data_IF_282468072922
#
_entry.id   IF_282468072922
#
_cell.length_a   1.000
_cell.length_b   1.000
_cell.length_c   1.000
_cell.angle_alpha   90.00
_cell.angle_beta   90.00
_cell.angle_gamma   90.00
#
_symmetry.space_group_name_H-M   'P 1'
#
loop_
_entity.id
_entity.type
_entity.pdbx_description
1 polymer ?
#
# COMPACT_ATOMS: atom_id res chain seq x y z
N UNK A 1 -105.34 8.91 27.39
CA UNK A 1 -104.42 7.92 28.04
C UNK A 1 -103.37 7.10 26.87
N UNK A 2 -103.83 7.10 25.94
CA UNK A 2 -103.33 6.57 24.51
C UNK A 2 -102.06 7.21 24.25
N UNK A 3 -102.25 8.92 24.46
CA UNK A 3 -100.95 9.68 24.08
C UNK A 3 -100.15 9.42 25.14
N UNK A 4 -100.16 9.11 26.45
CA UNK A 4 -98.84 8.80 27.26
C UNK A 4 -98.15 7.62 27.34
N UNK A 5 -99.07 6.82 26.54
CA UNK A 5 -98.36 5.53 26.25
C UNK A 5 -97.21 5.18 24.98
N UNK A 6 -97.71 5.98 24.11
CA UNK A 6 -97.27 6.14 22.93
C UNK A 6 -95.76 7.33 23.19
N UNK A 7 -95.78 8.08 24.24
CA UNK A 7 -95.07 8.89 24.65
C UNK A 7 -93.77 7.90 25.57
N UNK A 8 -93.93 7.15 26.18
CA UNK A 8 -93.29 6.16 27.29
C UNK A 8 -92.51 5.02 25.93
N UNK A 9 -93.28 4.60 25.33
CA UNK A 9 -92.67 3.39 23.98
C UNK A 9 -91.68 4.39 23.05
N UNK A 10 -91.50 5.54 22.65
CA UNK A 10 -90.70 6.43 22.07
C UNK A 10 -89.30 6.64 22.67
N UNK A 11 -89.59 6.80 24.09
CA UNK A 11 -89.29 7.14 25.27
C UNK A 11 -88.15 6.23 25.26
N UNK A 12 -88.55 4.57 25.51
CA UNK A 12 -87.91 3.31 25.43
C UNK A 12 -86.97 3.04 24.13
N UNK A 13 -88.12 3.34 23.49
CA UNK A 13 -87.04 2.82 22.12
C UNK A 13 -85.77 4.04 21.72
N UNK A 14 -85.72 5.21 21.97
CA UNK A 14 -84.29 6.09 22.41
C UNK A 14 -83.53 5.97 23.46
N UNK A 15 -83.94 5.25 24.36
CA UNK A 15 -83.27 4.63 25.42
C UNK A 15 -82.04 3.38 24.96
N UNK A 16 -82.90 2.23 24.40
CA UNK A 16 -82.22 1.11 23.92
C UNK A 16 -81.42 1.66 22.40
N UNK A 17 -81.64 2.62 21.67
CA UNK A 17 -81.23 2.89 20.50
C UNK A 17 -79.53 3.72 21.07
N UNK A 18 -79.39 4.07 22.28
CA UNK A 18 -78.09 4.64 22.81
C UNK A 18 -77.59 3.45 23.68
N UNK A 19 -77.64 2.76 23.83
CA UNK A 19 -76.62 1.15 24.11
C UNK A 19 -76.07 0.57 23.48
N UNK A 20 -76.46 0.79 21.83
CA UNK A 20 -75.86 -0.23 20.80
C UNK A 20 -75.01 0.59 20.28
N UNK A 21 -74.27 1.63 20.89
CA UNK A 21 -72.78 2.80 19.98
C UNK A 21 -71.47 2.11 20.74
N UNK A 22 -71.66 1.33 21.45
CA UNK A 22 -70.26 0.98 22.34
C UNK A 22 -69.34 -0.26 22.40
N UNK A 23 -69.50 -1.41 21.38
CA UNK A 23 -68.78 -1.91 21.42
C UNK A 23 -68.09 -1.49 20.21
N UNK A 24 -66.76 -0.91 20.41
CA UNK A 24 -65.53 -1.07 18.97
C UNK A 24 -64.55 -2.31 19.98
N UNK A 25 -64.86 -3.38 19.76
CA UNK A 25 -64.43 -4.51 19.93
C UNK A 25 -63.08 -4.11 19.01
N UNK A 26 -61.72 -4.27 19.94
CA UNK A 26 -60.23 -4.10 19.14
C UNK A 26 -59.90 -5.22 20.04
N UNK A 27 -60.30 -6.13 20.59
CA UNK A 27 -59.70 -6.75 21.10
C UNK A 27 -58.74 -8.40 20.54
N UNK A 28 -59.34 -8.18 19.06
CA UNK A 28 -58.58 -8.91 18.00
C UNK A 28 -57.59 -8.35 17.65
N UNK A 29 -57.32 -6.90 17.69
CA UNK A 29 -55.89 -6.05 17.52
C UNK A 29 -55.29 -5.88 19.10
N UNK A 30 -55.80 -5.92 20.26
CA UNK A 30 -55.28 -6.13 21.05
C UNK A 30 -54.40 -7.23 21.54
N UNK A 31 -55.14 -8.70 21.20
CA UNK A 31 -54.38 -10.02 20.80
C UNK A 31 -53.32 -10.14 19.86
N UNK A 32 -53.29 -9.37 18.85
CA UNK A 32 -52.23 -9.41 18.07
C UNK A 32 -51.48 -8.59 18.34
N UNK A 33 -51.32 -7.08 19.12
CA UNK A 33 -50.24 -6.32 19.69
C UNK A 33 -49.56 -7.45 20.83
N UNK A 34 -50.02 -7.92 21.47
CA UNK A 34 -49.74 -9.13 22.41
C UNK A 34 -48.97 -10.19 22.10
N UNK A 35 -49.74 -10.88 20.97
CA UNK A 35 -48.78 -11.80 20.45
C UNK A 35 -47.47 -11.91 19.36
N UNK A 36 -47.72 -10.70 19.10
CA UNK A 36 -46.53 -9.89 18.22
C UNK A 36 -45.83 -9.32 18.79
N UNK A 37 -45.38 -9.40 19.77
CA UNK A 37 -44.68 -8.89 21.19
C UNK A 37 -43.66 -9.72 22.04
N UNK A 38 -44.78 -10.76 21.60
CA UNK A 38 -44.00 -12.05 22.28
C UNK A 38 -42.68 -12.89 21.93
N UNK A 39 -42.82 -12.75 20.12
CA UNK A 39 -41.66 -13.18 19.52
C UNK A 39 -40.43 -12.35 19.83
N UNK A 40 -40.80 -10.92 19.50
CA UNK A 40 -39.34 -10.04 19.21
C UNK A 40 -38.50 -9.95 20.51
N UNK A 41 -38.48 -10.86 21.90
CA UNK A 41 -37.37 -10.80 22.48
C UNK A 41 -35.88 -11.75 21.72
N UNK A 42 -35.66 -10.70 21.21
CA UNK A 42 -34.17 -10.81 20.37
C UNK A 42 -33.18 -11.73 21.82
N UNK A 43 -32.87 -12.82 21.64
CA UNK A 43 -31.70 -13.32 22.20
C UNK A 43 -30.52 -12.15 21.98
N UNK A 44 -30.11 -11.81 23.16
CA UNK A 44 -29.05 -10.40 23.06
C UNK A 44 -28.04 -11.70 23.50
N UNK A 45 -26.97 -11.88 22.76
CA UNK A 45 -25.83 -12.97 22.72
C UNK A 45 -24.59 -12.24 24.14
N UNK A 46 -24.13 -12.70 24.67
CA UNK A 46 -23.72 -12.05 25.89
C UNK A 46 -22.66 -11.42 24.68
N UNK A 47 -22.46 -10.28 25.56
CA UNK A 47 -21.05 -9.83 25.13
C UNK A 47 -19.94 -10.53 25.31
N UNK A 48 -18.92 -10.26 24.43
CA UNK A 48 -17.72 -11.53 23.96
C UNK A 48 -16.93 -11.04 25.80
N UNK A 49 -16.20 -11.60 26.15
CA UNK A 49 -15.54 -11.50 27.78
C UNK A 49 -13.87 -10.44 27.14
N UNK A 50 -14.13 -9.56 27.74
CA UNK A 50 -13.28 -8.24 27.45
C UNK A 50 -11.63 -9.06 27.88
N UNK A 51 -11.27 -9.76 27.18
CA UNK A 51 -9.52 -10.39 27.43
C UNK A 51 -8.83 -8.87 28.03
N UNK A 52 -8.35 -9.17 29.15
CA UNK A 52 -7.62 -7.87 29.80
C UNK A 52 -6.18 -7.92 29.02
N UNK A 53 -6.14 -6.57 28.06
CA UNK A 53 -4.57 -6.29 27.52
C UNK A 53 -3.67 -6.91 28.50
N UNK A 54 -2.85 -7.75 27.90
CA UNK A 54 -1.60 -8.26 28.68
C UNK A 54 -0.69 -6.61 28.27
N UNK A 55 -0.09 -6.06 29.11
CA UNK A 55 1.19 -5.11 28.62
C UNK A 55 2.27 -5.43 28.40
N UNK A 56 2.82 -5.41 27.44
CA UNK A 56 3.50 -5.81 26.56
C UNK A 56 4.24 -4.58 27.18
N UNK A 57 5.42 -4.85 27.95
CA UNK A 57 6.71 -4.26 28.35
C UNK A 57 7.75 -4.59 27.66
N UNK A 58 8.70 -3.47 26.78
CA UNK A 58 9.14 -3.64 26.07
C UNK A 58 10.79 -3.51 26.56
N UNK A 59 11.84 -4.42 26.59
CA UNK A 59 12.67 -4.95 27.70
C UNK A 59 14.10 -4.94 26.06
N UNK A 60 13.80 -4.35 25.23
CA UNK A 60 14.78 -4.78 24.15
C UNK A 60 16.19 -3.40 24.11
N UNK A 61 16.04 -3.18 25.52
CA UNK A 61 17.30 -1.78 25.95
C UNK A 61 18.97 -2.08 25.08
N UNK A 62 18.81 -3.60 24.93
CA UNK A 62 20.29 -4.06 25.18
C UNK A 62 20.78 -4.55 23.67
N UNK A 63 19.41 -4.36 22.78
CA UNK A 63 19.13 -4.61 21.01
C UNK A 63 19.26 -2.77 20.66
N UNK A 64 20.61 -3.22 19.92
CA UNK A 64 21.27 -1.55 19.30
C UNK A 64 20.13 -1.42 18.39
N UNK A 65 20.01 -0.39 18.40
CA UNK A 65 18.86 0.59 17.64
C UNK A 65 18.98 0.11 15.91
N UNK A 66 17.56 -0.05 15.37
CA UNK A 66 18.20 -0.25 14.08
C UNK A 66 17.91 0.91 13.11
N UNK A 67 17.92 2.40 13.36
CA UNK A 67 18.37 3.03 13.01
C UNK A 67 19.62 3.98 12.81
N UNK A 68 20.26 2.99 13.60
CA UNK A 68 22.62 2.61 13.72
C UNK A 68 22.57 2.12 12.59
N UNK A 69 23.62 2.34 11.43
CA UNK A 69 23.91 1.60 10.59
C UNK A 69 24.85 0.50 10.82
N UNK A 70 24.52 -0.54 10.56
CA UNK A 70 25.26 -1.41 11.01
C UNK A 70 26.61 -1.60 10.45
N UNK A 71 27.27 -1.71 11.19
CA UNK A 71 28.61 -1.63 11.18
C UNK A 71 28.72 -3.28 10.65
N UNK A 72 28.55 -3.78 9.48
CA UNK A 72 29.13 -4.76 8.64
C UNK A 72 29.91 -5.02 9.51
N UNK A 73 30.30 -6.25 10.66
CA UNK A 73 32.19 -6.70 11.17
C UNK A 73 32.82 -6.51 10.14
N UNK A 74 33.92 -5.72 10.50
CA UNK A 74 35.03 -5.17 9.99
C UNK A 74 35.74 -6.56 9.02
N UNK A 75 34.88 -6.96 8.09
CA UNK A 75 35.42 -7.23 6.78
C UNK A 75 36.96 -5.95 7.15
N UNK A 76 38.10 -6.36 7.75
CA UNK A 76 39.12 -5.89 7.23
C UNK A 76 39.14 -4.68 6.19
N UNK A 77 39.14 -3.62 6.22
CA UNK A 77 39.19 -3.33 5.11
C UNK A 77 40.41 -3.45 4.89
N UNK A 78 41.23 -4.60 4.33
CA UNK A 78 42.07 -4.52 3.17
C UNK A 78 41.95 -3.34 2.44
N UNK A 79 42.76 -1.75 2.95
CA UNK A 79 42.72 -0.68 2.03
C UNK A 79 42.68 -1.78 0.77
N UNK A 80 42.04 -1.37 0.19
CA UNK A 80 41.70 -2.19 -1.22
C UNK A 80 41.98 -0.76 -2.19
N UNK A 81 43.37 -0.99 -2.25
CA UNK A 81 43.49 0.47 -2.89
C UNK A 81 42.13 1.00 -4.55
N UNK A 82 40.91 0.82 -4.20
CA UNK A 82 39.71 1.29 -5.40
C UNK A 82 39.75 2.38 -4.95
N UNK A 83 39.97 3.39 -5.53
CA UNK A 83 39.61 4.95 -6.06
C UNK A 83 39.12 4.90 -7.47
N UNK A 84 38.17 5.94 -7.42
CA UNK A 84 37.97 6.10 -8.49
C UNK A 84 39.55 7.25 -9.07
N UNK A 85 39.89 7.09 -10.83
CA UNK A 85 40.04 7.80 -11.37
C UNK A 85 39.88 9.74 -11.33
N UNK A 86 39.72 10.09 -10.62
CA UNK A 86 39.13 11.56 -10.89
C UNK A 86 40.11 12.13 -11.58
N UNK A 87 41.33 12.31 -12.02
CA UNK A 87 42.12 12.95 -13.10
C UNK A 87 41.73 12.86 -14.33
N UNK A 88 41.14 11.91 -14.84
CA UNK A 88 40.67 11.80 -16.35
C UNK A 88 39.12 12.28 -16.63
N UNK A 89 38.98 12.61 -17.87
CA UNK A 89 37.96 13.73 -18.24
C UNK A 89 36.96 12.77 -18.37
N UNK A 90 35.52 13.48 -17.74
CA UNK A 90 34.47 12.60 -17.44
C UNK A 90 33.52 12.48 -19.39
N UNK A 91 32.98 11.65 -19.17
CA UNK A 91 32.37 11.10 -20.94
C UNK A 91 31.03 12.13 -20.45
N UNK A 92 30.20 11.90 -21.33
CA UNK A 92 29.21 12.70 -21.18
C UNK A 92 27.85 12.32 -20.17
N UNK A 93 28.15 10.63 -20.27
CA UNK A 93 27.28 9.94 -19.87
C UNK A 93 27.11 10.62 -18.31
N UNK A 94 28.71 10.19 -18.06
CA UNK A 94 28.46 10.47 -16.81
C UNK A 94 27.52 11.56 -15.86
N UNK A 95 27.05 12.24 -16.66
CA UNK A 95 26.16 13.55 -15.99
C UNK A 95 25.32 13.44 -15.82
N UNK A 96 24.87 11.64 -16.18
CA UNK A 96 23.36 11.87 -15.68
C UNK A 96 23.13 10.22 -14.96
N UNK A 97 22.41 10.07 -14.00
CA UNK A 97 22.32 9.06 -13.28
C UNK A 97 21.90 8.47 -13.85
N UNK A 98 22.33 6.68 -13.76
CA UNK A 98 22.28 5.47 -14.04
C UNK A 98 21.07 5.03 -14.75
N UNK A 99 20.20 5.65 -13.39
CA UNK A 99 18.48 4.82 -13.92
C UNK A 99 18.12 5.87 -14.94
N UNK A 100 18.09 7.44 -15.34
CA UNK A 100 18.31 7.64 -16.26
C UNK A 100 18.21 7.89 -17.48
N UNK A 101 19.38 6.92 -17.92
CA UNK A 101 19.74 6.08 -19.32
C UNK A 101 18.96 4.63 -19.63
N UNK A 102 18.79 4.98 -20.76
CA UNK A 102 18.21 3.93 -21.14
C UNK A 102 18.76 2.86 -22.38
N UNK A 103 19.23 1.95 -22.04
CA UNK A 103 19.31 1.10 -23.54
C UNK A 103 18.68 0.74 -24.24
N UNK A 104 18.48 1.12 -25.84
CA UNK A 104 17.51 1.67 -26.63
C UNK A 104 18.12 -0.18 -27.80
N UNK A 105 18.99 -0.81 -27.84
CA UNK A 105 19.94 -1.49 -28.30
C UNK A 105 21.07 -1.79 -28.54
N UNK A 106 21.63 -2.59 -29.34
CA UNK A 106 22.79 -3.14 -29.45
C UNK A 106 23.26 -2.91 -31.26
N UNK A 107 24.62 -2.54 -31.58
CA UNK A 107 25.16 -2.41 -32.90
C UNK A 107 26.18 -3.04 -32.54
N UNK A 108 26.37 -4.03 -33.66
CA UNK A 108 27.60 -4.90 -33.99
C UNK A 108 28.50 -4.94 -35.44
N UNK A 109 29.89 -4.14 -34.94
CA UNK A 109 30.51 -3.44 -35.91
C UNK A 109 31.50 -4.85 -35.91
N UNK A 110 32.25 -5.55 -36.69
CA UNK A 110 33.02 -6.00 -37.34
C UNK A 110 32.69 -7.31 -35.37
N UNK A 111 33.93 -7.41 -34.87
CA UNK A 111 34.43 -7.73 -33.63
C UNK A 111 33.68 -6.90 -32.21
N UNK A 112 33.56 -6.40 -32.36
CA UNK A 112 33.11 -5.55 -31.98
C UNK A 112 31.32 -4.83 -31.47
N UNK A 113 31.01 -5.16 -30.23
CA UNK A 113 29.66 -4.93 -29.67
C UNK A 113 29.36 -3.58 -29.27
N UNK A 114 28.87 -2.78 -29.53
CA UNK A 114 28.64 -1.09 -28.92
C UNK A 114 26.58 -1.30 -28.63
N UNK A 115 26.78 -0.48 -27.07
CA UNK A 115 25.46 -0.19 -26.53
C UNK A 115 24.78 1.03 -27.04
N UNK A 116 23.44 0.95 -27.68
CA UNK A 116 23.00 2.77 -27.74
C UNK A 116 22.48 2.69 -26.90
N UNK A 117 22.75 3.51 -26.03
CA UNK A 117 22.45 4.51 -24.90
C UNK A 117 21.55 6.11 -25.25
N UNK A 118 20.35 5.75 -24.35
CA UNK A 118 19.58 7.30 -24.59
C UNK A 118 19.51 7.51 -23.48
N UNK A 119 20.35 9.20 -23.57
CA UNK A 119 19.86 9.74 -22.34
C UNK A 119 18.77 10.76 -22.15
N UNK A 120 18.74 11.33 -21.04
CA UNK A 120 17.00 12.18 -20.78
C UNK A 120 16.74 13.25 -21.68
N UNK A 121 17.60 13.35 -22.05
CA UNK A 121 17.39 14.77 -23.47
C UNK A 121 17.16 14.39 -24.90
N UNK A 122 16.82 12.65 -24.52
CA UNK A 122 16.53 12.30 -26.25
C UNK A 122 18.01 11.90 -26.88
N UNK A 123 19.10 12.36 -26.47
CA UNK A 123 20.14 12.11 -27.38
C UNK A 123 20.68 10.40 -27.37
N UNK A 124 21.00 10.12 -28.34
CA UNK A 124 21.51 8.78 -28.38
C UNK A 124 23.22 8.47 -28.51
N UNK A 125 23.72 7.88 -27.15
CA UNK A 125 25.08 7.61 -27.51
C UNK A 125 25.43 6.39 -27.88
N UNK A 126 26.75 6.06 -28.58
CA UNK A 126 26.85 4.61 -28.99
C UNK A 126 28.05 4.39 -27.80
N UNK A 127 28.43 3.24 -27.10
CA UNK A 127 29.25 2.89 -25.92
C UNK A 127 29.55 1.50 -26.39
N UNK A 128 31.00 1.23 -25.84
CA UNK A 128 31.73 -0.16 -25.69
C UNK A 128 32.18 -0.12 -24.79
N UNK A 129 32.81 -1.58 -24.41
CA UNK A 129 33.18 -1.83 -23.33
C UNK A 129 34.62 -0.65 -22.74
N UNK A 130 34.47 -0.92 -21.76
CA UNK A 130 35.49 0.21 -21.00
C UNK A 130 35.43 1.84 -20.74
N UNK A 131 33.89 1.87 -21.67
CA UNK A 131 33.07 3.60 -21.27
C UNK A 131 32.78 3.92 -20.54
N UNK A 132 32.57 5.05 -19.79
CA UNK A 132 31.68 5.24 -18.36
C UNK A 132 30.25 5.39 -18.51
N UNK A 133 29.29 5.21 -17.69
CA UNK A 133 28.06 5.36 -17.55
C UNK A 133 27.65 5.89 -16.00
N UNK A 134 27.15 6.57 -15.77
CA UNK A 134 26.01 7.13 -15.07
C UNK A 134 27.49 7.87 -13.80
N UNK A 135 26.84 8.54 -12.50
CA UNK A 135 27.45 9.37 -11.94
C UNK A 135 28.29 8.29 -11.06
N UNK A 136 28.14 7.47 -10.63
CA UNK A 136 29.13 6.74 -9.84
C UNK A 136 30.14 6.22 -10.48
N UNK A 137 31.33 6.66 -11.39
CA UNK A 137 31.96 6.46 -11.98
C UNK A 137 32.04 4.44 -12.98
N UNK A 138 30.80 4.60 -13.05
CA UNK A 138 30.22 3.41 -13.60
C UNK A 138 30.94 2.42 -14.88
N UNK A 139 32.20 2.26 -14.79
CA UNK A 139 32.62 1.43 -16.04
C UNK A 139 32.24 0.06 -16.65
N UNK A 140 31.88 -0.11 -18.20
CA UNK A 140 30.96 -0.75 -18.89
C UNK A 140 32.88 -2.37 -19.16
N UNK A 141 32.10 -3.43 -18.23
CA UNK A 141 32.67 -4.28 -17.97
C UNK A 141 31.65 -5.46 -19.81
N UNK A 142 30.89 -5.25 -19.74
CA UNK A 142 30.38 -6.35 -20.55
C UNK A 142 29.10 -6.02 -20.92
N UNK A 143 29.09 -5.95 -22.56
CA UNK A 143 27.96 -5.64 -23.54
C UNK A 143 27.03 -6.73 -23.94
N UNK A 144 26.09 -7.05 -23.43
CA UNK A 144 25.36 -8.14 -24.17
C UNK A 144 24.10 -7.68 -25.16
N UNK A 145 23.41 -8.30 -25.85
CA UNK A 145 22.07 -7.64 -26.81
C UNK A 145 21.35 -7.65 -25.63
N UNK A 146 21.29 -7.81 -24.80
CA UNK A 146 20.04 -7.16 -23.65
C UNK A 146 20.13 -6.35 -22.69
N UNK A 147 21.40 -7.07 -22.13
CA UNK A 147 22.19 -5.83 -20.90
C UNK A 147 23.76 -5.34 -21.01
N UNK A 148 23.73 -3.82 -20.66
CA UNK A 148 25.25 -3.93 -20.02
C UNK A 148 25.68 -3.97 -18.85
N UNK A 149 26.47 -4.82 -18.41
CA UNK A 149 27.17 -4.83 -17.18
C UNK A 149 28.04 -3.72 -16.57
N UNK A 150 28.16 -2.84 -15.63
CA UNK A 150 28.71 -1.79 -15.10
C UNK A 150 29.81 -2.74 -13.85
N UNK A 151 31.05 -1.58 -13.46
CA UNK A 151 31.68 -1.66 -12.04
C UNK A 151 31.40 -0.26 -11.95
N UNK A 152 30.29 -0.09 -10.30
CA UNK A 152 30.22 1.59 -10.06
C UNK A 152 31.15 0.89 -9.08
N UNK A 153 32.04 2.46 -8.62
CA UNK A 153 32.40 2.93 -7.90
C UNK A 153 31.81 3.67 -6.62
N UNK A 154 31.22 3.17 -5.62
CA UNK A 154 30.66 4.03 -4.62
C UNK A 154 31.08 4.36 -3.32
N UNK A 155 30.74 5.43 -2.90
CA UNK A 155 31.30 5.77 -1.36
C UNK A 155 30.61 5.05 -0.56
N UNK A 156 30.67 4.52 0.25
CA UNK A 156 29.88 3.84 1.39
C UNK A 156 30.23 5.18 2.73
N UNK A 157 29.36 4.86 3.27
CA UNK A 157 29.14 5.97 4.90
C UNK A 157 30.02 5.89 5.86
N UNK A 158 31.04 4.97 5.95
CA UNK A 158 32.22 5.03 6.06
C UNK A 158 33.30 5.76 5.41
N UNK A 159 33.08 6.24 4.46
CA UNK A 159 34.18 7.20 3.62
C UNK A 159 35.03 6.24 2.70
N UNK A 160 34.28 5.21 2.83
CA UNK A 160 35.47 3.84 1.89
C UNK A 160 34.87 4.16 0.50
N UNK A 161 35.69 3.13 -0.36
CA UNK A 161 35.17 3.32 -1.64
C UNK A 161 34.88 1.85 -1.83
N UNK A 162 33.61 1.60 -2.67
CA UNK A 162 33.35 -0.31 -2.47
C UNK A 162 32.97 -0.12 -4.21
N UNK A 163 32.95 -1.21 -4.53
CA UNK A 163 32.57 -1.55 -5.90
C UNK A 163 31.21 -2.31 -5.86
N UNK A 164 30.26 -1.46 -6.94
CA UNK A 164 29.17 -2.67 -6.78
C UNK A 164 28.84 -2.44 -8.34
N UNK A 165 28.39 -3.92 -8.63
CA UNK A 165 27.99 -4.14 -9.93
C UNK A 165 26.22 -4.14 -10.48
N UNK A 166 26.52 -3.23 -11.52
CA UNK A 166 24.71 -2.57 -12.13
C UNK A 166 24.76 -2.83 -12.95
N UNK A 167 23.52 -3.04 -13.53
CA UNK A 167 23.06 -3.75 -15.27
C UNK A 167 21.91 -2.93 -15.44
N UNK A 168 22.45 -2.45 -16.85
CA UNK A 168 21.25 -1.38 -17.71
C UNK A 168 20.77 -2.89 -18.78
N UNK A 169 19.15 -2.60 -18.81
CA UNK A 169 18.49 -3.88 -19.38
C UNK A 169 17.80 -2.86 -20.54
N UNK A 170 18.01 -3.98 -21.81
CA UNK A 170 17.32 -3.47 -22.77
C UNK A 170 15.51 -2.86 -22.55
N UNK A 171 15.22 -1.84 -22.71
CA UNK A 171 13.62 -1.47 -22.99
C UNK A 171 13.08 -1.89 -24.11
N UNK A 172 12.02 -2.57 -23.85
CA UNK A 172 11.66 -3.11 -25.10
C UNK A 172 10.04 -1.91 -24.45
#
# INVERSE_FOLDING_TARGET
>A
MIRNIRLLVLLAIALTAMTACSQNDYSDLEAFIQSSGEGLKGQIDPLPEIKPHQYFTYQAFDIPSPFVPRKNGQVQAVASGIQPDLTRRKEVLESYPLENLLMVGTLQQHDMIFALIKSPDGTLYRVKTGNYLGQNFGKINHISESEVKLLEIVQDGANEWTEKTSTLMLKN
#
